data_IF_886428930290
#
_entry.id   IF_886428930290
#
_cell.length_a   1.000
_cell.length_b   1.000
_cell.length_c   1.000
_cell.angle_alpha   90.00
_cell.angle_beta   90.00
_cell.angle_gamma   90.00
#
_symmetry.space_group_name_H-M   'P 1'
#
loop_
_entity.id
_entity.type
_entity.pdbx_description
1 polymer ?
#
# COMPACT_ATOMS: atom_id res chain seq x y z
N UNK A 1 -4.42 -41.07 20.44
CA UNK A 1 -3.03 -40.47 19.59
C UNK A 1 -3.76 -39.60 19.09
N UNK A 2 -3.60 -38.51 18.80
CA UNK A 2 -3.99 -36.94 18.73
C UNK A 2 -3.10 -36.84 17.23
N UNK A 3 -3.89 -36.69 15.93
CA UNK A 3 -3.23 -36.55 14.94
C UNK A 3 -2.77 -35.23 14.84
N UNK A 4 -1.33 -34.81 15.08
CA UNK A 4 -1.37 -33.47 14.93
C UNK A 4 -2.28 -32.63 13.27
N UNK A 5 -2.62 -31.75 13.69
CA UNK A 5 -3.45 -31.39 12.51
C UNK A 5 -1.95 -30.59 11.55
N UNK A 6 -2.56 -30.78 10.74
CA UNK A 6 -1.45 -30.34 9.53
C UNK A 6 -2.01 -29.19 9.68
N UNK A 7 -1.05 -28.12 9.58
CA UNK A 7 -1.02 -26.61 9.28
C UNK A 7 -0.81 -26.52 7.65
N UNK A 8 -2.23 -26.48 7.32
CA UNK A 8 -2.39 -26.21 6.02
C UNK A 8 -1.87 -24.94 5.82
N UNK A 9 -0.21 -24.84 5.32
CA UNK A 9 0.11 -23.57 4.82
C UNK A 9 -0.39 -22.36 4.16
N UNK A 10 -0.96 -21.39 4.27
CA UNK A 10 -1.85 -20.22 3.58
C UNK A 10 -1.27 -20.10 2.03
N UNK A 11 -2.03 -20.51 1.21
CA UNK A 11 -1.49 -20.26 -0.81
C UNK A 11 -1.82 -18.49 -1.10
N UNK A 12 -0.59 -17.92 -1.46
CA UNK A 12 -0.63 -17.06 -2.22
C UNK A 12 -0.65 -16.55 -3.39
N UNK A 13 -1.53 -15.17 -4.55
CA UNK A 13 -1.25 -15.71 -5.61
C UNK A 13 -1.12 -14.01 -5.95
N UNK A 14 -0.10 -13.31 -6.82
CA UNK A 14 0.05 -11.77 -7.30
C UNK A 14 -0.39 -11.43 -8.39
N UNK A 15 -1.53 -10.85 -8.92
CA UNK A 15 -1.45 -10.02 -9.90
C UNK A 15 -1.24 -8.55 -9.80
N UNK A 16 -0.26 -8.78 -10.99
CA UNK A 16 0.38 -7.20 -10.90
C UNK A 16 -0.11 -6.70 -12.45
N UNK A 17 -0.66 -4.95 -12.35
CA UNK A 17 -0.78 -4.42 -13.11
C UNK A 17 0.51 -3.14 -13.86
N UNK A 18 0.65 -3.47 -14.54
CA UNK A 18 2.40 -2.78 -14.84
C UNK A 18 2.20 -1.56 -14.90
N UNK A 19 0.82 -1.11 -15.48
CA UNK A 19 0.68 0.47 -16.54
C UNK A 19 0.02 1.75 -14.97
N UNK A 20 -0.13 0.68 -14.01
CA UNK A 20 -0.35 1.29 -12.99
C UNK A 20 1.15 1.11 -11.29
N UNK A 21 1.78 0.19 -11.73
CA UNK A 21 3.21 0.38 -11.00
C UNK A 21 4.08 0.84 -11.35
N UNK A 22 5.27 1.61 -10.58
CA UNK A 22 6.76 1.58 -11.60
C UNK A 22 7.81 0.24 -10.89
N UNK A 23 7.67 -0.71 -11.78
CA UNK A 23 8.17 -1.81 -11.36
C UNK A 23 10.05 -1.70 -12.24
N UNK A 24 10.39 -2.60 -11.29
CA UNK A 24 11.94 -2.97 -11.69
C UNK A 24 12.57 -4.33 -10.59
N UNK A 25 13.22 -4.86 -11.18
CA UNK A 25 13.69 -6.03 -10.71
C UNK A 25 13.94 -6.25 -8.94
N UNK A 26 14.24 -4.90 -8.22
CA UNK A 26 14.22 -5.19 -6.89
C UNK A 26 12.97 -5.31 -6.63
N UNK A 27 11.80 -4.37 -6.94
CA UNK A 27 10.55 -4.24 -6.28
C UNK A 27 9.83 -5.87 -6.69
N UNK A 28 9.92 -6.16 -8.17
CA UNK A 28 9.40 -7.77 -8.12
C UNK A 28 9.63 -8.74 -7.43
N UNK A 29 11.37 -8.72 -6.98
CA UNK A 29 11.30 -9.66 -6.12
C UNK A 29 11.04 -9.53 -4.62
N UNK A 30 10.86 -7.97 -4.38
CA UNK A 30 10.46 -7.33 -2.93
C UNK A 30 8.66 -8.36 -2.68
N UNK A 31 8.06 -8.04 -3.88
CA UNK A 31 6.78 -8.48 -4.06
C UNK A 31 6.52 -9.88 -3.65
N UNK A 32 7.13 -10.84 -4.36
CA UNK A 32 7.25 -12.04 -3.75
C UNK A 32 7.87 -12.68 -2.70
N UNK A 33 9.14 -12.27 -1.98
CA UNK A 33 9.52 -12.15 -0.69
C UNK A 33 8.29 -11.82 0.30
N UNK A 34 6.99 -10.72 -0.08
CA UNK A 34 6.43 -10.27 0.79
C UNK A 34 5.32 -11.47 0.76
N UNK A 35 4.88 -11.84 -0.45
CA UNK A 35 4.10 -12.84 -0.71
C UNK A 35 4.12 -14.46 0.08
N UNK A 36 5.84 -14.65 -0.09
CA UNK A 36 5.99 -15.73 0.62
C UNK A 36 6.20 -15.86 2.13
N UNK A 37 6.27 -14.40 2.64
CA UNK A 37 6.29 -14.22 4.14
C UNK A 37 4.81 -14.18 4.78
N UNK A 38 3.71 -14.17 3.72
CA UNK A 38 2.61 -14.34 4.41
C UNK A 38 2.37 -16.09 3.87
N UNK A 39 2.45 -16.79 3.04
CA UNK A 39 2.16 -18.24 2.56
C UNK A 39 3.01 -18.80 1.37
N UNK A 40 2.37 -19.60 0.66
CA UNK A 40 3.37 -20.42 -0.33
C UNK A 40 3.26 -19.45 -1.68
N UNK A 41 3.78 -19.25 -2.19
CA UNK A 41 3.70 -18.71 -3.43
C UNK A 41 3.10 -19.59 -4.53
N UNK A 42 1.72 -19.84 -5.35
CA UNK A 42 0.99 -19.83 -6.33
C UNK A 42 1.81 -19.62 -7.63
N UNK A 43 1.28 -18.27 -7.80
CA UNK A 43 1.29 -17.47 -8.89
C UNK A 43 1.65 -16.46 -8.79
N UNK A 44 2.81 -15.66 -9.87
CA UNK A 44 2.67 -14.11 -9.43
C UNK A 44 2.90 -13.79 -11.30
N UNK A 45 2.03 -13.65 -11.31
CA UNK A 45 1.37 -12.80 -13.11
C UNK A 45 1.28 -10.99 -13.38
N UNK A 46 2.20 -10.68 -14.67
CA UNK A 46 2.28 -9.46 -14.61
C UNK A 46 1.45 -8.98 -15.45
N UNK A 47 0.54 -8.12 -15.93
CA UNK A 47 -0.22 -7.60 -17.03
C UNK A 47 0.49 -6.60 -17.65
N UNK A 48 0.14 -6.40 -18.55
CA UNK A 48 0.32 -4.70 -19.65
C UNK A 48 -0.21 -5.19 -20.78
N UNK A 49 -0.22 -3.89 -22.00
CA UNK A 49 -0.33 -3.76 -22.79
C UNK A 49 0.65 -3.58 -24.06
N UNK A 50 0.91 -4.01 -24.82
CA UNK A 50 2.30 -3.86 -25.65
C UNK A 50 1.71 -2.29 -26.73
N UNK A 51 0.46 -2.89 -26.59
CA UNK A 51 0.10 -1.44 -27.63
C UNK A 51 0.17 0.01 -27.24
N UNK A 52 0.16 0.33 -25.41
CA UNK A 52 0.32 1.31 -25.09
C UNK A 52 2.01 1.64 -24.20
N UNK A 53 2.60 -0.04 -23.62
CA UNK A 53 3.79 0.29 -23.50
C UNK A 53 4.78 0.20 -24.58
N UNK A 54 5.58 1.26 -24.41
CA UNK A 54 6.51 1.09 -25.66
C UNK A 54 8.13 0.53 -25.01
N UNK A 55 7.89 0.25 -23.44
CA UNK A 55 9.34 -0.07 -23.40
C UNK A 55 8.55 -0.81 -21.72
N UNK A 56 8.62 -2.09 -23.01
CA UNK A 56 8.45 -3.12 -21.45
C UNK A 56 9.71 -4.05 -20.69
N UNK A 57 9.49 -3.90 -19.62
CA UNK A 57 11.14 -4.94 -18.79
C UNK A 57 10.48 -5.98 -18.79
N UNK A 58 10.89 -7.34 -19.22
CA UNK A 58 10.61 -8.55 -18.79
C UNK A 58 11.52 -8.89 -17.14
N UNK A 59 10.73 -9.63 -16.73
CA UNK A 59 11.61 -10.34 -15.30
C UNK A 59 11.33 -11.99 -15.30
N UNK A 60 12.54 -12.23 -14.86
CA UNK A 60 12.12 -14.04 -15.40
C UNK A 60 11.49 -14.70 -14.08
N UNK A 61 11.21 -14.07 -12.98
CA UNK A 61 10.38 -14.38 -11.52
C UNK A 61 9.34 -14.44 -11.71
N UNK A 62 8.54 -13.58 -12.40
CA UNK A 62 7.29 -13.55 -13.05
C UNK A 62 7.06 -13.98 -13.91
N UNK A 63 5.25 -14.27 -14.31
CA UNK A 63 4.90 -14.55 -15.79
C UNK A 63 4.53 -13.23 -16.54
N UNK A 64 4.98 -13.07 -17.18
CA UNK A 64 4.42 -11.57 -17.88
C UNK A 64 3.51 -11.79 -18.81
N UNK A 65 2.40 -11.37 -18.81
CA UNK A 65 1.25 -11.45 -19.72
C UNK A 65 0.69 -9.96 -20.57
N UNK A 66 0.70 -10.84 -22.00
CA UNK A 66 0.63 -9.46 -22.91
C UNK A 66 -1.15 -9.49 -22.87
N UNK A 67 -1.61 -7.97 -23.28
CA UNK A 67 -3.01 -7.82 -23.34
C UNK A 67 -2.78 -6.89 -24.70
N UNK A 68 -2.85 -7.55 -26.10
CA UNK A 68 -2.97 -6.50 -27.44
C UNK A 68 -4.18 -6.19 -27.49
N UNK A 69 -4.84 -5.45 -26.63
CA UNK A 69 -6.04 -5.04 -27.21
C UNK A 69 -6.24 -3.46 -26.97
N UNK A 70 -6.58 -2.58 -27.60
CA UNK A 70 -7.19 -1.50 -27.92
C UNK A 70 -8.20 -0.93 -27.38
N UNK A 71 -9.05 -1.59 -26.34
CA UNK A 71 -9.90 -1.45 -26.00
C UNK A 71 -9.68 -0.83 -24.46
N UNK A 72 -10.18 0.19 -24.07
CA UNK A 72 -10.17 0.83 -22.44
C UNK A 72 -10.57 -0.62 -21.66
N UNK A 73 -9.26 -0.51 -20.27
CA UNK A 73 -9.33 -1.41 -19.26
C UNK A 73 -9.41 -2.85 -19.39
N UNK A 74 -8.69 -3.14 -20.61
CA UNK A 74 -8.41 -4.39 -21.14
C UNK A 74 -7.67 -5.10 -19.97
N UNK A 75 -6.70 -4.64 -19.71
CA UNK A 75 -5.90 -5.16 -18.94
C UNK A 75 -6.40 -5.92 -17.48
N UNK A 76 -7.00 -4.66 -16.92
CA UNK A 76 -7.78 -4.63 -15.60
C UNK A 76 -9.40 -6.10 -15.85
N UNK A 77 -9.85 -6.28 -17.01
CA UNK A 77 -10.49 -7.44 -17.45
C UNK A 77 -9.75 -8.48 -17.62
N UNK A 78 -8.55 -8.29 -18.04
CA UNK A 78 -7.78 -9.72 -18.61
C UNK A 78 -7.52 -9.71 -16.91
N UNK A 79 -7.01 -9.36 -16.43
CA UNK A 79 -6.61 -9.32 -14.68
C UNK A 79 -7.55 -10.27 -13.84
N UNK A 80 -8.73 -9.28 -14.11
CA UNK A 80 -10.20 -9.82 -13.19
C UNK A 80 -10.85 -11.39 -13.80
N UNK A 81 -10.43 -11.28 -15.11
CA UNK A 81 -11.21 -12.35 -15.32
C UNK A 81 -9.53 -14.28 -15.15
N UNK A 82 -8.79 -13.51 -15.05
CA UNK A 82 -7.48 -15.00 -14.94
C UNK A 82 -7.30 -14.87 -13.25
N UNK A 83 -7.72 -14.20 -12.34
CA UNK A 83 -7.91 -14.11 -11.18
C UNK A 83 -9.25 -15.10 -10.71
N UNK A 84 -10.27 -15.06 -10.99
CA UNK A 84 -11.42 -15.85 -11.23
C UNK A 84 -11.10 -17.35 -11.71
N UNK A 85 -10.62 -17.30 -13.18
CA UNK A 85 -10.01 -18.51 -13.15
C UNK A 85 -9.28 -19.20 -12.51
N UNK A 86 -8.08 -19.19 -12.37
CA UNK A 86 -7.01 -19.26 -11.02
C UNK A 86 -7.49 -19.57 -9.76
N UNK A 87 -8.64 -18.70 -9.34
CA UNK A 87 -9.50 -19.55 -7.76
C UNK A 87 -10.16 -20.44 -7.99
N UNK A 88 -10.38 -21.05 -9.00
CA UNK A 88 -11.27 -22.20 -9.14
C UNK A 88 -10.18 -23.32 -10.07
N UNK A 89 -9.09 -23.28 -10.16
CA UNK A 89 -8.21 -24.31 -10.29
C UNK A 89 -7.22 -24.43 -9.56
N UNK A 90 -6.55 -23.70 -8.66
CA UNK A 90 -5.35 -23.68 -7.61
C UNK A 90 -6.02 -23.11 -5.94
N UNK A 91 -7.20 -22.51 -6.34
CA UNK A 91 -7.67 -22.36 -4.89
C UNK A 91 -6.81 -21.39 -4.34
N UNK A 92 -6.17 -20.77 -4.21
CA UNK A 92 -5.63 -19.46 -3.21
C UNK A 92 -6.19 -19.16 -2.44
N UNK A 93 -5.59 -19.04 -0.99
CA UNK A 93 -6.19 -18.18 0.14
C UNK A 93 -6.39 -16.80 0.07
N UNK A 94 -5.17 -16.17 -0.12
CA UNK A 94 -4.61 -14.94 -0.17
C UNK A 94 -4.30 -14.19 -1.90
N UNK A 95 -4.97 -13.38 -2.03
CA UNK A 95 -5.12 -12.61 -3.31
C UNK A 95 -4.23 -11.23 -3.43
N UNK A 96 -3.15 -11.24 -4.39
CA UNK A 96 -2.58 -9.89 -4.34
C UNK A 96 -2.35 -8.98 -5.17
N UNK A 97 -3.29 -8.21 -5.11
CA UNK A 97 -3.42 -7.21 -6.54
C UNK A 97 -3.09 -6.12 -5.93
N UNK A 98 -1.56 -5.91 -7.04
CA UNK A 98 -0.53 -5.14 -7.22
C UNK A 98 -1.30 -3.36 -8.21
N UNK A 99 -2.05 -2.98 -7.81
CA UNK A 99 -2.59 -1.71 -8.38
C UNK A 99 -3.21 -0.89 -7.75
N UNK A 100 -3.51 0.53 -8.16
CA UNK A 100 -4.57 1.48 -7.63
C UNK A 100 -5.69 1.85 -7.93
N UNK A 101 -5.82 1.13 -9.46
CA UNK A 101 -7.21 1.66 -10.07
C UNK A 101 -8.24 1.26 -9.13
N UNK A 102 -9.43 1.83 -8.92
CA UNK A 102 -10.62 2.08 -8.21
C UNK A 102 -11.58 0.99 -9.55
N UNK A 103 -11.43 0.76 -10.42
CA UNK A 103 -12.06 -0.55 -11.42
C UNK A 103 -11.80 -1.98 -10.95
N UNK A 104 -10.73 -2.16 -9.98
CA UNK A 104 -10.57 -3.25 -9.03
C UNK A 104 -11.76 -3.22 -7.79
N UNK A 105 -12.56 -2.20 -7.35
CA UNK A 105 -13.37 -2.45 -6.01
C UNK A 105 -14.20 -3.29 -6.40
N UNK A 106 -14.95 -3.77 -7.07
CA UNK A 106 -16.09 -4.97 -7.54
C UNK A 106 -15.68 -6.00 -7.20
N UNK A 107 -14.26 -6.22 -7.72
CA UNK A 107 -13.57 -7.64 -7.75
C UNK A 107 -13.45 -7.99 -6.67
N UNK A 108 -12.50 -6.81 -5.84
CA UNK A 108 -12.13 -6.98 -4.40
C UNK A 108 -13.49 -7.79 -3.85
N UNK A 109 -14.80 -6.85 -3.64
CA UNK A 109 -15.61 -7.38 -2.88
C UNK A 109 -16.57 -8.72 -3.39
N UNK A 110 -16.28 -9.36 -4.76
CA UNK A 110 -16.65 -10.46 -4.68
C UNK A 110 -15.68 -11.43 -4.46
N UNK A 111 -14.17 -11.23 -3.95
CA UNK A 111 -12.71 -12.02 -3.74
C UNK A 111 -13.41 -11.97 -1.93
N UNK A 112 -13.59 -11.13 -1.87
CA UNK A 112 -14.05 -11.40 0.09
C UNK A 112 -15.05 -11.96 0.10
N UNK A 113 -16.17 -12.30 -1.08
CA UNK A 113 -17.45 -12.80 -0.97
C UNK A 113 -17.47 -14.16 -0.83
N UNK A 114 -16.37 -14.57 -2.06
CA UNK A 114 -15.51 -16.03 -2.60
C UNK A 114 -15.08 -16.42 -1.18
N UNK A 115 -14.75 -15.64 0.37
CA UNK A 115 -13.43 -15.94 1.47
C UNK A 115 -12.34 -16.09 1.05
N UNK A 116 -12.04 -15.40 0.23
CA UNK A 116 -10.42 -15.13 -0.15
C UNK A 116 -9.99 -13.71 0.80
N UNK A 117 -8.82 -14.09 0.93
CA UNK A 117 -7.78 -12.85 1.66
C UNK A 117 -7.92 -11.81 0.86
N UNK A 118 -7.94 -10.66 0.45
CA UNK A 118 -7.35 -9.48 -0.58
C UNK A 118 -6.53 -8.82 -0.03
N UNK A 119 -5.75 -8.53 -0.89
CA UNK A 119 -4.40 -7.69 -0.29
C UNK A 119 -3.82 -6.30 -1.30
N UNK A 120 -4.08 -5.64 -1.31
CA UNK A 120 -3.94 -4.42 -2.52
C UNK A 120 -2.61 -3.46 -1.94
N UNK A 121 -1.70 -3.37 -3.18
CA UNK A 121 0.14 -2.62 -3.25
C UNK A 121 -0.58 -1.74 -4.14
N UNK A 122 -0.27 -0.25 -3.95
CA UNK A 122 -0.16 0.22 -4.95
C UNK A 122 1.29 1.50 -4.99
N UNK A 123 1.46 2.19 -6.35
CA UNK A 123 2.23 3.16 -5.58
C UNK A 123 1.97 4.02 -4.89
N UNK A 124 2.91 4.79 -3.97
CA UNK A 124 1.90 5.54 -3.01
C UNK A 124 1.90 6.98 -4.50
N UNK A 125 0.39 7.77 -4.03
CA UNK A 125 -0.33 8.55 -4.24
C UNK A 125 -0.97 8.17 -5.60
N UNK A 126 -1.03 6.94 -6.35
CA UNK A 126 -1.87 6.65 -7.10
C UNK A 126 -2.62 5.92 -6.42
N UNK A 127 -4.11 6.01 -5.95
CA UNK A 127 -5.20 4.99 -5.58
C UNK A 127 -5.98 5.94 -4.83
N UNK A 128 -7.10 4.74 -5.21
CA UNK A 128 -8.87 5.01 -5.27
C UNK A 128 -9.23 4.95 -3.38
N UNK A 129 -9.79 5.55 -3.01
CA UNK A 129 -9.70 5.22 -1.15
C UNK A 129 -10.58 4.55 -0.85
N UNK A 130 -11.88 4.11 -1.77
CA UNK A 130 -12.90 2.90 -1.59
C UNK A 130 -11.65 1.51 -1.87
N UNK A 131 -11.36 1.65 -3.27
CA UNK A 131 -9.88 0.59 -3.16
C UNK A 131 -9.68 -0.13 -1.97
N UNK A 132 -9.02 1.03 -0.98
CA UNK A 132 -8.25 0.33 -0.02
C UNK A 132 -9.27 0.05 1.41
N UNK A 133 -10.52 0.91 1.35
CA UNK A 133 -11.43 0.25 2.10
C UNK A 133 -12.09 -0.74 2.32
N UNK A 134 -12.39 -1.26 0.49
CA UNK A 134 -12.63 -2.43 0.41
C UNK A 134 -11.52 -3.78 1.15
N UNK A 135 -10.67 -3.44 0.40
CA UNK A 135 -9.74 -4.62 0.54
C UNK A 135 -9.26 -5.25 2.31
N UNK A 136 -9.38 -6.21 2.51
CA UNK A 136 -8.83 -6.91 3.97
C UNK A 136 -6.99 -6.05 4.53
N UNK A 137 -6.48 -5.99 3.54
CA UNK A 137 -5.17 -5.14 3.93
C UNK A 137 -4.68 -4.49 2.80
N UNK A 138 -4.10 -3.43 2.86
CA UNK A 138 -3.66 -2.56 2.11
C UNK A 138 -1.79 -2.09 2.57
N UNK A 139 -1.07 -1.72 1.34
CA UNK A 139 0.17 -1.62 1.30
C UNK A 139 0.76 -0.57 0.31
N UNK A 140 1.42 0.42 0.68
CA UNK A 140 2.61 1.04 -0.57
C UNK A 140 3.60 0.32 -0.55
N UNK A 141 3.67 0.29 -1.97
CA UNK A 141 4.71 -0.64 -2.80
C UNK A 141 6.41 -0.11 -2.13
N UNK A 142 6.58 1.11 -1.73
CA UNK A 142 7.59 1.60 -1.17
C UNK A 142 7.70 0.93 -0.05
N UNK A 143 6.90 0.76 1.15
CA UNK A 143 6.42 0.57 2.52
C UNK A 143 6.65 -0.84 2.90
N UNK A 144 7.11 -1.95 1.97
CA UNK A 144 7.13 -3.03 2.23
C UNK A 144 8.46 -3.46 2.11
N UNK A 145 9.47 -2.69 1.21
CA UNK A 145 11.00 -2.78 2.07
C UNK A 145 11.00 -2.59 2.92
N UNK A 146 10.88 -1.61 3.88
CA UNK A 146 11.09 -1.46 5.66
C UNK A 146 10.24 -2.51 6.22
N UNK A 147 9.15 -3.13 5.72
CA UNK A 147 8.68 -4.30 6.66
C UNK A 147 9.29 -5.36 6.39
N UNK A 148 10.19 -5.48 5.19
CA UNK A 148 11.03 -6.37 4.76
C UNK A 148 12.50 -6.82 5.78
N UNK A 149 13.30 -5.60 6.13
CA UNK A 149 14.04 -5.02 6.32
C UNK A 149 14.08 -5.08 8.22
N UNK A 150 13.33 -5.17 8.85
CA UNK A 150 13.28 -5.64 10.28
C UNK A 150 12.87 -6.93 10.61
N UNK A 151 13.74 -7.70 11.22
CA UNK A 151 13.64 -9.09 11.97
C UNK A 151 12.16 -9.41 12.87
N UNK A 152 10.90 -9.64 12.39
CA UNK A 152 9.29 -9.63 12.56
C UNK A 152 9.90 -10.73 13.57
N UNK A 153 9.96 -10.35 15.01
CA UNK A 153 9.10 -10.82 15.98
C UNK A 153 8.08 -11.23 15.78
N UNK A 154 7.35 -12.19 15.27
CA UNK A 154 5.57 -13.39 15.22
C UNK A 154 4.92 -12.58 16.53
N UNK A 155 4.43 -11.73 16.50
CA UNK A 155 2.79 -12.14 16.79
C UNK A 155 1.72 -10.63 16.27
N UNK A 156 0.74 -11.67 16.25
CA UNK A 156 -0.68 -10.81 16.25
C UNK A 156 -0.87 -9.67 15.48
N UNK A 157 -1.99 -10.24 14.27
CA UNK A 157 -2.65 -9.78 13.60
C UNK A 157 -3.16 -8.14 14.47
N UNK A 158 -3.23 -6.96 14.05
CA UNK A 158 -4.00 -6.17 14.22
C UNK A 158 -4.94 -5.15 13.02
N UNK A 159 -6.37 -6.10 13.42
CA UNK A 159 -7.60 -5.46 12.63
C UNK A 159 -7.18 -3.64 12.49
N UNK A 160 -7.61 -3.36 11.40
CA UNK A 160 -7.74 -1.95 11.18
C UNK A 160 -9.20 -1.52 12.06
N UNK A 161 -8.92 -1.32 12.98
CA UNK A 161 -10.35 -0.46 13.82
C UNK A 161 -9.50 0.95 14.06
N UNK A 162 -10.25 2.09 13.86
CA UNK A 162 -10.30 3.22 13.45
C UNK A 162 -9.36 3.75 15.44
N UNK A 163 -8.02 3.78 15.18
CA UNK A 163 -7.99 5.82 15.95
C UNK A 163 -6.71 6.14 15.90
N UNK A 164 -5.89 5.45 15.71
CA UNK A 164 -4.24 5.45 16.36
C UNK A 164 -3.39 5.38 14.96
N UNK A 165 -2.74 6.71 14.65
CA UNK A 165 -1.80 6.57 13.75
C UNK A 165 -0.43 6.70 14.82
N UNK A 166 0.58 6.18 13.75
CA UNK A 166 2.39 6.04 14.57
C UNK A 166 2.82 7.63 14.51
N UNK A 167 3.94 8.22 15.14
CA UNK A 167 4.57 8.76 15.05
C UNK A 167 5.38 9.08 13.98
N UNK A 168 6.19 7.92 13.28
CA UNK A 168 6.54 8.06 12.25
C UNK A 168 5.93 7.98 10.83
N UNK A 169 4.55 7.40 10.60
CA UNK A 169 3.55 7.63 10.00
C UNK A 169 3.16 9.01 9.59
N UNK A 170 3.20 9.66 10.68
CA UNK A 170 2.57 11.73 10.89
C UNK A 170 3.74 12.10 10.39
N UNK A 171 5.14 12.05 10.80
CA UNK A 171 6.00 12.42 10.29
C UNK A 171 5.99 12.22 8.35
N UNK A 172 6.13 11.06 8.04
CA UNK A 172 5.84 10.82 6.91
C UNK A 172 4.61 11.94 5.97
N UNK A 173 3.81 11.91 6.62
CA UNK A 173 2.49 12.57 6.42
C UNK A 173 2.88 14.43 5.85
N UNK A 174 3.41 14.83 7.04
CA UNK A 174 3.82 16.08 7.46
C UNK A 174 5.07 16.23 6.41
N UNK A 175 6.04 15.74 6.31
CA UNK A 175 7.05 15.95 5.19
C UNK A 175 5.88 16.15 3.72
N UNK A 176 5.07 15.24 3.56
CA UNK A 176 4.38 15.27 2.18
C UNK A 176 3.77 16.62 1.90
N UNK A 177 2.95 16.56 3.09
CA UNK A 177 2.40 18.27 2.85
C UNK A 177 3.21 19.41 2.80
N UNK A 178 4.25 19.20 3.05
CA UNK A 178 4.87 20.19 3.51
C UNK A 178 5.73 20.41 1.65
N UNK A 179 5.89 19.05 0.94
CA UNK A 179 6.37 19.34 0.28
C UNK A 179 5.33 19.70 -1.23
N UNK A 180 3.93 19.13 -0.62
CA UNK A 180 2.72 19.31 -1.60
C UNK A 180 2.62 21.13 -1.55
N UNK A 181 2.76 21.86 -0.53
CA UNK A 181 2.49 23.16 -0.01
C UNK A 181 3.37 23.80 -1.04
N UNK A 182 4.61 23.40 -1.03
CA UNK A 182 5.82 24.01 -1.51
C UNK A 182 5.75 23.84 -2.91
N UNK A 183 5.58 23.07 -3.50
CA UNK A 183 5.34 22.68 -4.91
C UNK A 183 3.89 23.75 -5.78
N UNK A 184 3.14 23.94 -4.75
CA UNK A 184 2.04 24.82 -4.92
C UNK A 184 2.34 26.33 -4.77
N UNK A 185 3.26 26.31 -4.55
CA UNK A 185 3.30 27.74 -3.73
C UNK A 185 2.59 28.40 -3.38
N UNK A 186 2.18 27.44 -2.44
CA UNK A 186 1.02 28.06 -0.99
C UNK A 186 2.21 27.98 0.03
N UNK A 187 1.09 29.00 1.13
CA UNK A 187 2.18 28.47 2.62
C UNK A 187 1.98 27.42 3.41
N UNK A 188 3.22 27.44 3.97
CA UNK A 188 4.11 26.20 4.95
C UNK A 188 3.56 26.77 6.29
N UNK A 189 2.57 27.37 6.70
CA UNK A 189 2.23 27.57 8.53
C UNK A 189 1.30 26.96 8.69
N UNK A 190 1.36 26.25 9.96
CA UNK A 190 1.05 25.31 11.22
C UNK A 190 -0.43 24.89 10.50
N UNK A 191 -1.14 25.82 10.74
CA UNK A 191 -2.71 25.52 10.39
C UNK A 191 -3.41 25.15 8.80
N UNK A 192 -2.39 26.02 7.80
CA UNK A 192 -2.73 24.92 6.42
C UNK A 192 -2.08 23.83 6.42
N UNK A 193 -0.80 23.33 7.37
CA UNK A 193 -0.38 22.21 6.77
C UNK A 193 -0.98 20.98 7.63
N UNK A 194 -1.82 21.33 8.86
CA UNK A 194 -2.46 20.54 9.40
C UNK A 194 -3.51 20.33 8.71
N UNK A 195 -4.33 21.18 7.63
CA UNK A 195 -5.50 21.25 7.34
C UNK A 195 -5.56 20.48 6.09
N UNK A 196 -4.07 20.78 5.33
CA UNK A 196 -3.69 20.04 3.99
C UNK A 196 -3.41 18.49 4.65
N UNK A 197 -2.99 18.28 5.83
CA UNK A 197 -2.58 16.55 6.55
C UNK A 197 -3.94 16.50 6.26
N UNK A 198 -4.85 16.25 6.98
CA UNK A 198 -6.18 16.27 6.86
C UNK A 198 -7.35 15.76 5.62
N UNK A 199 -7.12 17.21 4.61
CA UNK A 199 -7.43 16.26 3.48
C UNK A 199 -6.89 15.41 2.83
N UNK A 200 -5.29 15.31 3.02
CA UNK A 200 -4.08 14.34 1.89
C UNK A 200 -4.53 12.95 2.37
N UNK A 201 -4.63 13.42 3.55
CA UNK A 201 -4.41 11.34 4.57
C UNK A 201 -5.54 11.18 5.45
N UNK A 202 -6.54 10.34 5.03
CA UNK A 202 -7.71 9.90 5.90
C UNK A 202 -7.74 9.58 7.58
N UNK A 203 -6.06 8.73 7.24
CA UNK A 203 -5.91 7.89 8.46
C UNK A 203 -5.63 9.16 9.88
N UNK A 204 -5.02 10.65 9.19
CA UNK A 204 -5.22 11.81 10.17
C UNK A 204 -6.36 12.49 10.38
N UNK A 205 -6.67 12.45 11.17
CA UNK A 205 -7.41 13.10 12.25
C UNK A 205 -7.15 13.55 12.80
N UNK A 206 -6.23 14.45 13.33
CA UNK A 206 -5.24 15.40 13.65
C UNK A 206 -4.26 14.94 14.74
N UNK A 207 -3.86 16.01 15.69
CA UNK A 207 -2.69 15.31 15.76
C UNK A 207 -3.06 14.89 17.33
N UNK A 208 -4.01 14.67 17.49
CA UNK A 208 -4.64 13.53 18.50
C UNK A 208 -4.73 12.08 17.97
N UNK A 209 -4.57 12.10 17.05
CA UNK A 209 -4.58 10.27 17.12
C UNK A 209 -3.22 9.87 16.81
N UNK A 210 -2.39 10.90 16.60
CA UNK A 210 -0.93 10.57 16.81
C UNK A 210 -0.37 9.96 18.12
N UNK A 211 0.36 8.79 18.03
CA UNK A 211 1.13 7.79 19.25
C UNK A 211 2.31 7.90 19.16
N UNK A 212 3.14 8.66 19.93
CA UNK A 212 5.11 8.04 20.16
C UNK A 212 4.93 6.67 20.40
N UNK A 213 6.22 6.75 20.37
CA UNK A 213 6.84 5.26 20.56
C UNK A 213 6.93 5.13 22.29
N UNK A 214 6.44 5.63 22.72
CA UNK A 214 5.99 5.09 24.25
C UNK A 214 4.53 5.55 24.72
N UNK A 215 3.40 5.67 23.43
CA UNK A 215 2.79 5.78 23.28
C UNK A 215 1.59 7.12 23.80
N UNK A 216 2.32 7.99 24.17
CA UNK A 216 1.53 9.45 24.01
C UNK A 216 1.14 9.78 23.47
N UNK A 217 -0.17 10.44 23.40
CA UNK A 217 -0.44 11.45 22.52
C UNK A 217 -0.19 12.97 22.15
N UNK A 218 -0.55 13.31 20.92
CA UNK A 218 -0.07 15.06 21.06
C UNK A 218 -1.47 15.74 21.68
N UNK A 219 -1.42 16.93 22.20
CA UNK A 219 -2.64 17.48 22.72
C UNK A 219 -2.84 18.79 21.68
N UNK A 220 -1.61 18.82 21.10
CA UNK A 220 -1.65 20.47 20.13
C UNK A 220 -0.44 19.54 18.95
N UNK A 221 -0.76 20.57 17.12
CA UNK A 221 -0.35 20.35 16.11
C UNK A 221 1.13 20.90 16.73
N UNK A 222 1.23 21.89 17.31
CA UNK A 222 2.48 22.80 17.93
C UNK A 222 3.83 22.09 18.46
N UNK A 223 3.13 21.05 19.03
CA UNK A 223 4.00 19.89 20.09
C UNK A 223 3.97 19.06 18.86
N UNK A 224 3.56 18.03 18.01
CA UNK A 224 4.24 17.29 17.37
C UNK A 224 5.20 18.39 16.50
N UNK A 225 4.79 19.21 16.50
CA UNK A 225 5.46 19.85 15.00
C UNK A 225 6.97 20.21 16.07
N UNK A 226 6.87 20.67 17.09
CA UNK A 226 8.19 20.71 18.31
C UNK A 226 8.95 19.71 18.21
N UNK A 227 8.99 18.21 18.27
CA UNK A 227 9.11 16.98 18.59
C UNK A 227 9.62 16.72 17.11
N UNK A 228 9.14 17.14 15.81
CA UNK A 228 9.79 16.70 14.70
C UNK A 228 10.55 17.67 14.17
N UNK A 229 10.80 18.96 14.63
CA UNK A 229 11.82 19.80 14.67
C UNK A 229 13.50 18.90 15.66
N UNK A 230 12.69 18.97 16.78
CA UNK A 230 14.00 18.17 17.30
C UNK A 230 14.60 16.87 16.93
N UNK A 231 13.65 16.10 16.16
CA UNK A 231 13.76 15.00 15.38
C UNK A 231 15.11 15.43 14.19
N UNK A 232 14.86 16.82 13.91
CA UNK A 232 16.09 17.31 12.52
C UNK A 232 15.19 16.89 11.52
N UNK A 233 13.86 16.53 11.37
CA UNK A 233 13.02 16.19 10.17
C UNK A 233 12.57 17.12 8.97
N UNK A 234 12.38 18.30 10.12
CA UNK A 234 12.03 19.51 9.62
C UNK A 234 12.28 20.57 10.30
N UNK A 235 12.54 22.20 9.34
CA UNK A 235 12.96 23.13 9.76
C UNK A 235 11.75 24.09 9.97
N UNK A 236 11.66 24.82 11.16
CA UNK A 236 10.18 25.84 11.41
C UNK A 236 10.87 26.97 11.74
N UNK A 237 11.11 28.14 11.18
CA UNK A 237 11.25 29.46 10.74
C UNK A 237 9.99 30.68 11.04
N UNK A 238 10.06 31.90 11.36
CA UNK A 238 8.59 32.29 11.55
C UNK A 238 7.40 32.01 11.55
N UNK A 239 6.77 30.89 12.15
CA UNK A 239 5.87 29.36 12.17
C UNK A 239 5.57 29.22 10.40
N UNK A 240 6.82 28.91 9.63
CA UNK A 240 6.44 28.34 8.60
C UNK A 240 7.33 26.88 8.76
N UNK A 241 6.80 26.01 7.85
CA UNK A 241 7.43 24.47 7.86
C UNK A 241 8.30 24.64 6.60
N UNK A 242 9.75 24.13 7.23
CA UNK A 242 10.86 23.58 5.57
C UNK A 242 11.18 22.42 6.15
N UNK A 243 11.61 21.69 4.94
CA UNK A 243 12.36 20.53 4.74
C UNK A 243 13.86 20.70 5.21
N UNK A 244 13.90 20.03 6.15
CA UNK A 244 15.58 19.72 6.92
C UNK A 244 16.48 19.33 6.07
#
# INVERSE_FOLDING_TARGET
>A
MATPLSTKQSSVSIYCDYQNVNLNEKTVSLLQDFANSIGTLLTAKLYYNPLVIRKFLEFHNITCIDVPCSLPNSVDYRISNDIIKDIRQAHPDTIIIVSGDGDFIDLVEILKYLGKHVIVIAQSGNVNARLIQSANQFYYLNDLQQLMEKPVTSEASTQVTSSELSYREAIKYLIRAVKTALSQNKSTGLGYINDLMRKSFPSYQGCHCIRTDNGIKFSRFKKFIEAVVSDGKIIMKDNQLFLA
#
